data_IF_659905750324
#
_entry.id   IF_659905750324
#
_cell.length_a   1.000
_cell.length_b   1.000
_cell.length_c   1.000
_cell.angle_alpha   90.00
_cell.angle_beta   90.00
_cell.angle_gamma   90.00
#
_symmetry.space_group_name_H-M   'P 1'
#
loop_
_entity.id
_entity.type
_entity.pdbx_description
1 polymer ?
#
# COMPACT_ATOMS: atom_id res chain seq x y z
N UNK A 1 27.08 15.89 -5.37
CA UNK A 1 28.75 15.16 -4.92
C UNK A 1 28.67 14.10 -5.54
N UNK A 2 29.64 13.82 -6.82
CA UNK A 2 29.71 12.42 -7.18
C UNK A 2 30.51 11.52 -7.27
N UNK A 3 30.32 10.23 -6.48
CA UNK A 3 31.06 9.35 -6.22
C UNK A 3 30.97 8.54 -5.03
N UNK A 4 30.26 8.89 -3.76
CA UNK A 4 30.12 8.08 -2.57
C UNK A 4 28.97 6.52 -3.05
N UNK A 5 28.33 6.64 -4.16
CA UNK A 5 27.62 5.69 -3.64
C UNK A 5 28.08 4.09 -4.80
N UNK A 6 28.90 4.56 -5.92
CA UNK A 6 29.66 3.10 -6.52
C UNK A 6 30.31 2.19 -5.87
N UNK A 7 30.46 2.12 -4.47
CA UNK A 7 30.77 1.17 -3.40
C UNK A 7 29.32 0.55 -2.42
N UNK A 8 28.51 1.38 -2.71
CA UNK A 8 27.01 0.90 -1.90
C UNK A 8 26.56 -0.44 -1.73
N UNK A 9 26.02 -1.02 -0.72
CA UNK A 9 25.05 -2.40 -1.55
C UNK A 9 23.86 -1.66 -1.88
N UNK A 10 23.40 -2.92 -2.71
CA UNK A 10 22.24 -2.46 -4.03
C UNK A 10 21.34 -1.53 -3.04
N UNK A 11 21.08 -2.22 -1.65
CA UNK A 11 19.68 -1.67 -1.11
C UNK A 11 20.38 0.06 -0.56
N UNK A 12 21.18 0.50 -0.45
CA UNK A 12 21.87 1.24 0.19
C UNK A 12 21.44 2.24 -0.98
N UNK A 13 22.32 1.84 -2.02
CA UNK A 13 22.21 3.09 -3.28
C UNK A 13 20.70 3.47 -3.70
N UNK A 14 19.75 2.64 -4.04
CA UNK A 14 18.36 2.47 -4.16
C UNK A 14 17.68 2.99 -3.49
N UNK A 15 17.78 2.91 -1.68
CA UNK A 15 17.46 3.64 -0.75
C UNK A 15 17.96 5.08 -1.11
N UNK A 16 18.64 5.69 -1.03
CA UNK A 16 19.27 7.25 -1.19
C UNK A 16 18.79 7.32 -2.40
N UNK A 17 18.80 7.06 -3.63
CA UNK A 17 17.98 7.56 -4.80
C UNK A 17 16.92 7.52 -4.55
N UNK A 18 15.37 6.87 -4.00
CA UNK A 18 14.41 6.68 -3.54
C UNK A 18 13.78 8.27 -2.45
N UNK A 19 14.86 8.37 -1.60
CA UNK A 19 14.17 9.69 -0.80
C UNK A 19 14.09 11.01 -1.53
N UNK A 20 14.90 11.90 -2.29
CA UNK A 20 15.00 13.07 -2.69
C UNK A 20 15.55 13.26 -4.13
N UNK A 21 16.12 12.13 -5.03
CA UNK A 21 17.07 12.37 -5.88
C UNK A 21 16.31 12.77 -7.60
N UNK A 22 16.58 13.89 -8.04
CA UNK A 22 15.84 14.03 -9.08
C UNK A 22 16.30 12.95 -10.20
N UNK A 23 15.43 12.41 -11.00
CA UNK A 23 15.63 11.71 -12.19
C UNK A 23 16.86 11.55 -13.09
N UNK A 24 17.23 12.52 -13.17
CA UNK A 24 18.52 12.48 -14.05
C UNK A 24 19.72 12.69 -12.96
N UNK A 25 20.09 13.21 -12.02
CA UNK A 25 20.80 12.76 -10.63
C UNK A 25 20.91 11.06 -10.82
N UNK A 26 19.65 10.36 -10.76
CA UNK A 26 19.32 9.35 -10.34
C UNK A 26 19.65 7.96 -11.32
N UNK A 27 19.72 8.23 -12.29
CA UNK A 27 19.93 7.76 -14.05
C UNK A 27 21.81 7.83 -13.85
N UNK A 28 22.26 8.86 -13.57
CA UNK A 28 23.87 9.44 -13.51
C UNK A 28 24.55 8.12 -12.72
N UNK A 29 24.10 8.05 -11.50
CA UNK A 29 24.22 7.65 -9.88
C UNK A 29 24.34 5.97 -10.13
N UNK A 30 23.15 5.51 -10.99
CA UNK A 30 22.61 4.03 -11.28
C UNK A 30 23.74 3.85 -12.29
N UNK A 31 23.62 4.39 -13.22
CA UNK A 31 24.30 4.13 -14.32
C UNK A 31 25.89 3.53 -14.00
N UNK A 32 26.44 4.77 -12.84
CA UNK A 32 27.71 4.62 -12.75
C UNK A 32 28.04 3.25 -11.93
N UNK A 33 26.85 2.94 -10.78
CA UNK A 33 26.90 1.86 -9.86
C UNK A 33 26.81 0.66 -10.80
N UNK A 34 26.21 0.49 -11.63
CA UNK A 34 26.29 -0.57 -12.75
C UNK A 34 27.53 -0.87 -13.42
N UNK A 35 28.00 0.18 -14.60
CA UNK A 35 29.45 0.13 -14.98
C UNK A 35 30.88 -0.14 -13.76
N UNK A 36 30.44 0.11 -12.57
CA UNK A 36 31.26 -0.15 -11.74
C UNK A 36 31.51 -1.65 -11.28
N UNK A 37 30.23 -2.43 -11.54
CA UNK A 37 30.57 -3.91 -11.78
C UNK A 37 30.77 -4.94 -12.71
N UNK A 38 31.06 -4.62 -13.87
CA UNK A 38 31.33 -4.79 -15.36
C UNK A 38 30.14 -5.74 -15.65
N UNK A 39 28.81 -6.58 -14.80
CA UNK A 39 28.33 -7.42 -15.38
C UNK A 39 26.47 -6.50 -15.22
N UNK A 40 26.02 -6.12 -16.00
CA UNK A 40 25.03 -5.24 -16.66
C UNK A 40 23.72 -6.32 -16.10
N UNK A 41 23.57 -7.32 -15.93
CA UNK A 41 22.57 -8.63 -15.40
C UNK A 41 22.98 -9.21 -14.78
N UNK A 42 23.99 -9.00 -13.62
CA UNK A 42 24.27 -9.32 -12.26
C UNK A 42 23.79 -8.08 -11.63
N UNK A 43 24.35 -7.24 -11.84
CA UNK A 43 23.91 -5.66 -11.25
C UNK A 43 22.56 -5.64 -10.99
N UNK A 44 21.49 -5.86 -11.87
CA UNK A 44 20.22 -5.81 -12.22
C UNK A 44 19.80 -6.57 -11.59
N UNK A 45 19.94 -7.84 -11.43
CA UNK A 45 19.36 -8.57 -10.02
C UNK A 45 19.51 -8.03 -8.87
N UNK A 46 21.02 -7.84 -8.54
CA UNK A 46 21.37 -7.59 -7.35
C UNK A 46 20.44 -6.21 -6.79
N UNK A 47 20.14 -5.11 -7.75
CA UNK A 47 18.97 -4.11 -7.23
C UNK A 47 17.64 -4.60 -7.22
N UNK A 48 17.25 -5.68 -7.78
CA UNK A 48 15.66 -6.13 -8.18
C UNK A 48 15.34 -7.00 -6.41
N UNK A 49 16.92 -7.62 -6.29
CA UNK A 49 17.10 -8.02 -4.90
C UNK A 49 16.70 -7.44 -3.75
N UNK A 50 17.46 -6.49 -3.64
CA UNK A 50 17.43 -5.25 -2.82
C UNK A 50 15.75 -4.35 -2.53
N UNK A 51 15.45 -4.41 -3.54
CA UNK A 51 13.39 -4.22 -3.78
C UNK A 51 12.84 -5.23 -3.02
N UNK A 52 13.25 -6.34 -3.11
CA UNK A 52 12.30 -7.79 -2.70
C UNK A 52 12.77 -7.99 -1.53
N UNK A 53 13.96 -7.70 -1.17
CA UNK A 53 14.46 -7.92 0.48
C UNK A 53 13.92 -6.35 1.39
N UNK A 54 13.22 -5.93 1.03
CA UNK A 54 12.93 -4.71 1.95
C UNK A 54 11.40 -4.34 2.44
N UNK A 55 11.41 -4.44 3.60
CA UNK A 55 10.69 -4.88 4.75
C UNK A 55 9.47 -3.92 4.72
N UNK A 56 9.96 -2.75 4.09
CA UNK A 56 8.77 -1.72 4.07
C UNK A 56 8.24 -1.76 2.33
N UNK A 57 7.13 -1.78 2.48
CA UNK A 57 6.07 -1.85 1.27
C UNK A 57 6.37 -0.32 0.53
N UNK A 58 5.95 0.52 1.05
CA UNK A 58 5.84 1.60 0.64
C UNK A 58 7.15 2.23 -0.11
N UNK A 59 8.25 1.71 0.92
CA UNK A 59 9.65 2.42 0.66
C UNK A 59 10.23 1.12 -0.88
N UNK A 60 9.81 0.04 -0.47
CA UNK A 60 9.79 -1.26 -1.91
C UNK A 60 9.53 -0.64 -2.87
N UNK A 61 8.57 0.10 -3.35
CA UNK A 61 7.76 0.80 -4.17
C UNK A 61 8.49 2.05 -4.58
N UNK A 62 8.95 2.85 -3.61
CA UNK A 62 9.92 4.07 -4.45
C UNK A 62 11.21 3.74 -4.62
N UNK A 63 11.53 2.60 -4.52
CA UNK A 63 13.31 2.01 -4.45
C UNK A 63 12.72 1.54 -6.09
N UNK A 64 11.79 0.67 -6.42
CA UNK A 64 11.21 -0.07 -7.51
C UNK A 64 10.81 1.67 -8.48
N UNK A 65 10.28 1.98 -8.48
CA UNK A 65 10.07 3.33 -9.49
C UNK A 65 11.20 3.98 -9.94
N UNK A 66 12.24 4.68 -8.49
CA UNK A 66 13.77 5.27 -9.11
C UNK A 66 14.28 4.13 -9.99
N UNK A 67 14.44 2.70 -9.59
CA UNK A 67 15.37 1.15 -10.43
C UNK A 67 14.39 1.77 -11.76
N UNK A 68 13.08 1.96 -11.88
CA UNK A 68 12.52 2.06 -13.34
C UNK A 68 13.03 3.15 -14.48
N UNK A 69 12.89 4.15 -13.70
CA UNK A 69 13.10 5.75 -14.41
C UNK A 69 14.51 5.94 -14.27
N UNK A 70 15.61 5.25 -13.75
CA UNK A 70 16.94 5.32 -13.88
C UNK A 70 17.27 4.22 -14.70
N UNK A 71 16.87 3.11 -15.28
CA UNK A 71 17.19 2.55 -16.72
C UNK A 71 16.65 3.42 -18.11
N UNK A 72 17.67 3.27 -18.69
CA UNK A 72 17.71 3.44 -20.01
C UNK A 72 16.27 3.25 -20.66
N UNK A 73 16.19 4.03 -21.43
CA UNK A 73 14.59 3.93 -22.44
C UNK A 73 13.74 2.57 -22.49
N UNK A 74 12.93 2.49 -22.22
CA UNK A 74 11.65 0.91 -22.49
C UNK A 74 12.40 -0.54 -22.01
N UNK A 75 13.68 -0.22 -21.12
CA UNK A 75 14.06 -0.74 -20.34
C UNK A 75 13.29 -1.48 -18.86
N UNK A 76 12.92 -0.39 -18.24
CA UNK A 76 11.89 -0.23 -17.02
C UNK A 76 11.20 -0.97 -17.34
N UNK A 77 10.25 -0.84 -18.55
CA UNK A 77 8.78 -1.70 -18.78
C UNK A 77 8.92 -2.90 -18.99
N UNK A 78 10.05 -3.59 -20.05
CA UNK A 78 10.70 -4.50 -20.26
C UNK A 78 10.44 -5.51 -18.59
N UNK A 79 11.51 -4.59 -17.93
CA UNK A 79 12.20 -5.24 -16.75
C UNK A 79 10.76 -5.29 -15.61
N UNK A 80 9.62 -4.57 -15.58
CA UNK A 80 8.14 -4.59 -15.32
C UNK A 80 7.39 -5.81 -16.16
N UNK A 81 6.97 -6.20 -16.88
CA UNK A 81 6.78 -7.06 -17.52
C UNK A 81 7.28 -8.43 -17.29
N UNK A 82 8.54 -8.70 -17.30
CA UNK A 82 9.31 -9.84 -16.51
C UNK A 82 9.08 -10.15 -15.12
N UNK A 83 8.98 -8.64 -14.32
CA UNK A 83 8.82 -9.14 -12.43
C UNK A 83 7.02 -9.46 -12.74
N UNK A 84 6.07 -9.21 -13.45
CA UNK A 84 5.06 -9.45 -12.93
C UNK A 84 4.66 -10.69 -13.13
N UNK A 85 5.69 -12.00 -13.94
CA UNK A 85 5.09 -13.26 -13.16
C UNK A 85 6.10 -14.03 -12.01
N UNK A 86 7.31 -13.06 -11.04
CA UNK A 86 7.34 -13.07 -9.87
C UNK A 86 6.75 -13.01 -9.07
N UNK A 87 5.99 -14.08 -8.41
CA UNK A 87 4.52 -14.16 -7.34
C UNK A 87 5.18 -13.07 -5.95
N UNK A 88 6.25 -13.27 -5.64
CA UNK A 88 6.81 -12.65 -4.04
C UNK A 88 6.56 -11.23 -4.90
N UNK A 89 7.13 -10.62 -6.35
CA UNK A 89 7.15 -8.60 -6.08
C UNK A 89 5.96 -8.59 -7.10
N UNK A 90 5.06 -9.91 -8.05
CA UNK A 90 4.13 -9.00 -8.95
C UNK A 90 3.16 -8.21 -8.30
N UNK A 91 2.37 -8.20 -6.54
CA UNK A 91 1.62 -7.02 -6.56
C UNK A 91 2.52 -5.80 -6.36
N UNK A 92 3.31 -5.59 -5.88
CA UNK A 92 4.78 -4.07 -6.45
C UNK A 92 4.65 -3.57 -7.50
N UNK A 93 4.79 -4.85 -8.81
CA UNK A 93 5.11 -4.44 -10.28
C UNK A 93 3.14 -4.37 -10.85
N UNK A 94 2.52 -4.76 -10.13
CA UNK A 94 0.92 -4.76 -11.11
C UNK A 94 1.23 -3.28 -9.52
N UNK A 95 1.02 -2.62 -8.85
CA UNK A 95 1.04 -1.44 -8.66
C UNK A 95 1.19 -0.84 -9.14
N UNK A 96 2.49 -0.47 -9.51
CA UNK A 96 3.24 0.34 -10.43
C UNK A 96 2.95 0.23 -11.57
N UNK A 97 2.91 -0.79 -12.39
CA UNK A 97 1.93 -0.66 -13.74
C UNK A 97 1.19 0.20 -13.58
N UNK A 98 0.07 0.17 -12.80
CA UNK A 98 -1.31 0.81 -12.84
C UNK A 98 -1.41 2.17 -12.36
N UNK A 99 -0.03 2.73 -11.40
CA UNK A 99 0.27 3.88 -11.56
C UNK A 99 0.92 4.67 -12.33
N UNK A 100 1.75 3.87 -13.37
CA UNK A 100 2.42 4.99 -14.49
C UNK A 100 1.54 4.57 -15.87
N UNK A 101 -0.04 4.34 -15.51
CA UNK A 101 -1.28 4.04 -16.77
C UNK A 101 -0.53 3.04 -17.92
N UNK A 102 0.43 2.00 -17.81
CA UNK A 102 1.26 1.07 -18.00
C UNK A 102 0.15 -0.22 -17.98
N UNK A 103 -1.22 -0.59 -17.34
CA UNK A 103 -1.45 -1.25 -17.05
C UNK A 103 -2.92 -0.94 -16.90
N UNK A 104 -3.68 -1.11 -17.93
CA UNK A 104 -5.34 -0.11 -17.74
C UNK A 104 -6.08 -1.66 -17.22
N UNK A 105 -6.99 -1.05 -16.29
CA UNK A 105 -7.35 -2.36 -15.22
C UNK A 105 -8.41 -3.20 -16.76
N UNK A 106 -8.55 -2.87 -17.54
CA UNK A 106 -9.15 -4.29 -18.77
C UNK A 106 -7.96 -5.09 -19.17
N UNK A 107 -6.96 -4.96 -18.96
CA UNK A 107 -5.99 -5.42 -19.01
C UNK A 107 -5.66 -6.80 -18.36
N UNK A 108 -6.18 -6.44 -16.76
CA UNK A 108 -5.60 -7.21 -15.63
C UNK A 108 -6.88 -8.50 -15.84
N UNK A 109 -6.22 -9.45 -15.34
CA UNK A 109 -6.98 -10.73 -14.99
C UNK A 109 -7.73 -10.01 -13.38
N UNK A 110 -9.10 -10.99 -13.14
CA UNK A 110 -9.53 -10.62 -11.68
C UNK A 110 -8.27 -11.11 -10.10
N UNK A 111 -7.77 -12.07 -10.90
CA UNK A 111 -6.37 -12.64 -9.50
C UNK A 111 -5.71 -11.21 -9.54
N UNK A 112 -5.36 -10.80 -10.56
CA UNK A 112 -3.93 -9.49 -10.45
C UNK A 112 -4.96 -8.27 -9.74
N UNK A 113 -6.35 -8.04 -10.18
CA UNK A 113 -6.83 -6.99 -9.99
C UNK A 113 -6.58 -6.85 -8.30
N UNK A 114 -7.04 -8.19 -7.64
CA UNK A 114 -7.17 -8.26 -6.36
C UNK A 114 -6.01 -8.19 -5.71
N UNK A 115 -4.71 -8.85 -5.84
CA UNK A 115 -3.24 -8.53 -5.85
C UNK A 115 -2.68 -7.11 -5.30
N UNK A 116 -3.52 -6.05 -6.77
CA UNK A 116 -3.07 -5.07 -6.74
C UNK A 116 -3.89 -4.06 -5.57
N UNK A 117 -5.12 -4.72 -5.24
CA UNK A 117 -6.38 -4.40 -4.41
C UNK A 117 -5.72 -4.11 -2.59
N UNK A 118 -5.04 -6.01 -2.10
CA UNK A 118 -4.35 -5.91 -1.54
C UNK A 118 -3.42 -5.12 -1.07
N UNK A 119 -2.38 -5.01 -2.21
CA UNK A 119 -1.14 -4.12 -1.87
C UNK A 119 -1.23 -2.73 -1.78
N UNK A 120 -2.66 -2.23 -1.69
CA UNK A 120 -2.54 -0.96 -2.18
C UNK A 120 -3.48 -0.85 -0.69
N UNK A 121 -3.83 -1.77 -0.25
CA UNK A 121 -4.51 -1.84 1.55
C UNK A 121 -3.35 -2.09 2.35
N UNK A 122 -2.62 -2.89 1.86
CA UNK A 122 -1.06 -3.09 2.70
C UNK A 122 -0.17 -1.65 2.96
N UNK A 123 -0.40 -1.33 2.01
CA UNK A 123 0.87 0.08 1.72
C UNK A 123 -0.11 1.39 2.47
N UNK A 124 -1.33 1.28 2.16
CA UNK A 124 -2.19 2.44 3.42
C UNK A 124 -1.84 1.99 4.89
N UNK A 125 -2.16 0.83 5.00
CA UNK A 125 -2.00 0.82 6.49
C UNK A 125 -0.45 0.76 7.13
N UNK A 126 0.28 0.43 6.35
CA UNK A 126 1.63 0.67 6.76
C UNK A 126 1.83 2.09 6.76
N UNK A 127 1.72 3.26 5.62
CA UNK A 127 1.59 4.41 5.88
C UNK A 127 1.27 5.61 6.92
N UNK A 128 0.00 4.82 7.45
CA UNK A 128 -0.51 5.07 8.77
C UNK A 128 0.10 4.83 9.73
N UNK A 129 1.09 4.20 10.09
CA UNK A 129 2.17 4.46 10.72
C UNK A 129 1.74 3.89 12.43
N UNK A 130 0.96 3.17 11.96
CA UNK A 130 0.81 2.48 13.70
C UNK A 130 -0.69 1.77 13.52
N UNK A 131 -1.17 0.98 14.94
CA UNK A 131 -2.49 0.23 14.92
C UNK A 131 -3.81 1.70 14.68
N UNK A 132 -3.81 2.71 15.13
CA UNK A 132 -4.72 3.37 15.40
C UNK A 132 -4.91 4.57 14.26
N UNK A 133 -3.97 4.76 13.67
CA UNK A 133 -3.95 5.40 12.54
C UNK A 133 -4.62 4.59 11.48
N UNK A 134 -4.02 3.37 11.45
CA UNK A 134 -4.46 2.19 10.67
C UNK A 134 -5.66 2.04 10.13
N UNK A 135 -6.66 2.06 12.04
CA UNK A 135 -7.58 1.79 11.85
C UNK A 135 -8.69 3.18 11.55
N UNK A 136 -8.40 4.45 11.62
CA UNK A 136 -8.68 5.52 10.97
C UNK A 136 -8.60 5.71 9.74
N UNK A 137 -7.91 5.44 8.84
CA UNK A 137 -7.48 5.49 7.66
C UNK A 137 -8.44 4.06 6.96
N UNK A 138 -8.45 2.91 7.57
CA UNK A 138 -9.32 1.92 6.87
C UNK A 138 -10.99 2.55 7.69
N UNK A 139 -11.17 3.01 8.28
CA UNK A 139 -12.65 3.92 8.72
C UNK A 139 -12.94 4.52 7.49
N UNK A 140 -12.14 5.78 7.39
CA UNK A 140 -11.87 7.08 6.00
C UNK A 140 -12.01 6.19 4.82
N UNK A 141 -11.66 5.05 4.25
CA UNK A 141 -12.42 4.27 3.00
C UNK A 141 -13.80 4.57 2.79
N UNK A 142 -14.57 4.41 4.13
CA UNK A 142 -16.18 4.31 4.47
C UNK A 142 -16.49 3.11 4.08
N UNK A 143 -17.97 2.44 3.67
CA UNK A 143 -18.79 1.27 3.34
C UNK A 143 -17.90 0.24 2.70
N UNK A 144 -17.08 0.85 1.32
CA UNK A 144 -16.73 -0.58 0.49
C UNK A 144 -15.57 -0.78 0.96
N UNK A 145 -15.04 0.16 2.61
CA UNK A 145 -13.91 -1.11 2.81
C UNK A 145 -13.88 -2.44 3.37
N UNK A 146 -14.85 -2.51 4.14
CA UNK A 146 -15.01 -3.88 4.51
C UNK A 146 -15.15 -5.20 2.88
N UNK A 147 -15.73 -4.97 1.56
CA UNK A 147 -15.69 -5.46 0.97
C UNK A 147 -14.95 -5.98 0.25
N UNK A 148 -13.95 -4.49 0.32
CA UNK A 148 -12.47 -4.24 -0.42
C UNK A 148 -11.59 -5.19 0.07
N UNK A 149 -11.95 -5.08 2.02
CA UNK A 149 -10.69 -5.61 2.77
C UNK A 149 -11.13 -7.59 2.65
N UNK A 150 -12.17 -7.89 2.24
CA UNK A 150 -13.03 -9.18 2.15
C UNK A 150 -12.30 -9.96 0.86
N UNK A 151 -12.10 -8.91 -0.57
CA UNK A 151 -11.58 -9.61 -1.57
C UNK A 151 -10.19 -9.53 -1.33
N UNK A 152 -9.58 -8.99 -0.92
CA UNK A 152 -7.69 -8.29 -0.44
C UNK A 152 -7.38 -10.13 0.48
N UNK A 153 -8.00 -10.29 1.31
CA UNK A 153 -8.33 -11.39 1.81
C UNK A 153 -8.50 -12.87 0.91
N UNK A 154 -9.14 -12.76 -0.45
CA UNK A 154 -8.95 -14.09 -0.82
C UNK A 154 -8.26 -13.67 -1.59
N UNK A 155 -7.15 -13.14 -2.13
CA UNK A 155 -6.56 -12.83 -2.60
C UNK A 155 -5.30 -13.57 -2.31
N UNK A 156 -4.08 -13.78 -3.35
CA UNK A 156 -3.23 -14.80 -3.72
C UNK A 156 -2.15 -14.28 -3.01
N UNK A 157 -1.76 -13.06 -2.29
CA UNK A 157 -0.64 -12.12 -2.41
C UNK A 157 0.21 -13.02 -1.09
N UNK A 158 1.34 -12.67 -1.19
CA UNK A 158 2.48 -13.61 -0.72
C UNK A 158 2.57 -13.14 0.55
N UNK A 159 2.78 -11.78 1.12
CA UNK A 159 2.32 -11.80 2.93
C UNK A 159 1.33 -12.28 3.19
N UNK A 160 1.04 -13.19 3.82
CA UNK A 160 0.15 -13.73 4.60
C UNK A 160 0.11 -13.43 6.10
N UNK A 161 1.00 -12.83 6.37
CA UNK A 161 1.26 -12.15 7.65
C UNK A 161 0.56 -10.54 7.70
N UNK A 162 1.02 -9.94 6.75
CA UNK A 162 0.34 -8.74 6.37
C UNK A 162 -1.48 -8.38 6.23
N UNK A 163 -1.35 -9.59 5.65
CA UNK A 163 -3.54 -9.62 5.17
C UNK A 163 -4.07 -10.10 6.85
N UNK A 164 -3.08 -11.07 7.16
CA UNK A 164 -3.74 -11.49 9.01
C UNK A 164 -3.89 -10.02 10.05
N UNK A 165 -3.12 -9.25 10.07
CA UNK A 165 -2.45 -7.97 10.46
C UNK A 165 -3.89 -7.23 10.05
N UNK A 166 -4.39 -6.74 8.42
CA UNK A 166 -5.06 -6.35 8.41
C UNK A 166 -6.46 -6.82 8.16
N UNK A 167 -7.06 -8.06 8.63
CA UNK A 167 -8.13 -8.72 8.90
C UNK A 167 -8.36 -8.23 10.36
N UNK A 168 -7.18 -7.82 11.12
CA UNK A 168 -7.57 -7.96 12.30
C UNK A 168 -7.99 -6.40 12.82
N UNK A 169 -7.18 -5.50 11.58
CA UNK A 169 -7.33 -4.02 12.14
C UNK A 169 -9.05 -3.90 11.92
N UNK A 170 -9.09 -4.61 10.40
CA UNK A 170 -10.61 -3.87 9.68
C UNK A 170 -11.74 -4.91 10.88
N UNK A 171 -11.50 -5.69 11.22
CA UNK A 171 -12.09 -6.02 12.48
C UNK A 171 -12.52 -5.58 13.45
N UNK A 172 -11.70 -4.18 14.07
CA UNK A 172 -11.74 -3.22 15.29
C UNK A 172 -12.33 -2.49 14.10
N UNK A 173 -11.59 -1.58 13.30
CA UNK A 173 -12.17 -0.07 12.64
C UNK A 173 -13.53 -0.34 11.75
N UNK A 174 -13.62 -1.72 11.36
CA UNK A 174 -15.25 -1.47 10.62
C UNK A 174 -16.41 -2.33 11.38
N UNK A 175 -16.39 -2.36 12.61
CA UNK A 175 -17.50 -3.10 13.17
C UNK A 175 -18.36 -1.56 13.30
N UNK A 176 -19.49 -2.15 12.52
CA UNK A 176 -20.91 -1.87 12.69
C UNK A 176 -20.81 -1.56 14.47
N UNK A 177 -21.19 0.01 14.49
CA UNK A 177 -21.68 0.14 15.83
C UNK A 177 -23.22 -0.57 16.00
N UNK A 178 -23.11 -1.73 17.18
CA UNK A 178 -24.25 -2.17 17.69
C UNK A 178 -24.89 -1.18 18.39
N UNK A 179 -25.95 -1.04 17.16
CA UNK A 179 -27.16 -0.29 17.38
C UNK A 179 -27.54 -0.47 18.87
N UNK A 180 -26.92 1.06 19.10
CA UNK A 180 -27.18 1.71 20.83
C UNK A 180 -28.58 2.03 20.24
N UNK A 181 -29.74 1.13 20.01
CA UNK A 181 -31.14 1.05 20.57
C UNK A 181 -31.31 0.96 21.82
N UNK A 182 -30.74 0.92 22.65
CA UNK A 182 -30.26 0.92 24.24
C UNK A 182 -31.07 2.12 25.19
N UNK A 183 -32.24 2.72 24.97
CA UNK A 183 -32.81 3.40 26.15
C UNK A 183 -33.77 4.64 25.77
N UNK A 184 -34.51 4.56 24.91
CA UNK A 184 -35.43 5.38 24.98
C UNK A 184 -36.07 4.98 26.44
N UNK A 185 -35.81 6.35 27.40
CA UNK A 185 -36.25 6.25 28.66
C UNK A 185 -37.78 6.84 28.26
N UNK A 186 -38.85 6.69 27.68
CA UNK A 186 -39.97 7.06 27.58
C UNK A 186 -40.12 7.31 29.12
N UNK A 187 -40.28 8.54 29.94
CA UNK A 187 -40.99 8.92 31.02
C UNK A 187 -42.66 9.23 30.64
N UNK A 188 -42.93 8.38 30.60
CA UNK A 188 -44.36 8.60 30.77
C UNK A 188 -44.89 8.94 32.15
N UNK A 189 -45.06 9.68 32.56
CA UNK A 189 -46.04 10.26 34.24
C UNK A 189 -46.81 10.43 33.75
N UNK A 190 -48.33 9.71 34.07
CA UNK A 190 -49.80 9.96 34.09
C UNK A 190 -50.42 11.58 34.98
N UNK A 191 -50.99 11.83 34.47
CA UNK A 191 -52.57 12.90 34.74
C UNK A 191 -52.48 12.93 36.04
N UNK A 192 -52.59 14.48 35.89
CA UNK A 192 -52.54 15.34 37.35
C UNK A 192 -53.63 16.32 37.03
N UNK A 193 -54.70 16.21 36.67
CA UNK A 193 -56.06 17.29 36.47
C UNK A 193 -56.05 17.99 37.65
N UNK A 194 -55.93 19.54 38.04
CA UNK A 194 -56.53 20.21 38.96
C UNK A 194 -57.21 21.58 38.51
N UNK A 195 -58.60 20.96 37.84
CA UNK A 195 -59.36 21.66 37.64
C UNK A 195 -60.63 21.84 38.71
N UNK A 196 -60.73 23.55 39.16
CA UNK A 196 -61.79 23.78 39.76
C UNK A 196 -62.20 24.03 41.24
N UNK A 197 -61.88 25.66 42.03
CA UNK A 197 -63.13 25.90 42.07
C UNK A 197 -63.51 26.21 43.86
N UNK A 198 -63.35 27.38 44.60
CA UNK A 198 -64.48 28.35 44.84
C UNK A 198 -63.46 29.09 46.05
N UNK A 199 -64.04 30.23 45.99
CA UNK A 199 -64.47 31.20 46.86
C UNK A 199 -64.75 30.78 48.41
N UNK A 200 -64.24 32.15 49.08
CA UNK A 200 -64.88 32.88 50.04
C UNK A 200 -64.13 34.14 49.61
#
# INVERSE_FOLDING_TARGET
>A
MVGEPAHAPAAGLLGVLAEDYDPDSARAELAGWISARGEQDAALRQLVEAVRSMPFRVRAQAMLAVLLVALPDGEGERLLRQLRGYAQLAPLVLNELAHRELLSPEDMTDAEHLLVLAESLLQLVELAGGRDGAEEALRAQGFEARDAVAAALDSAHPDRSGLDELRQLAARALRTPGVRLGRARKSWRPAGKSGRKRRR
#
